data_IF_348901837420
#
_entry.id   IF_348901837420
#
_cell.length_a   1.000
_cell.length_b   1.000
_cell.length_c   1.000
_cell.angle_alpha   90.00
_cell.angle_beta   90.00
_cell.angle_gamma   90.00
#
_symmetry.space_group_name_H-M   'P 1'
#
loop_
_entity.id
_entity.type
_entity.pdbx_description
1 polymer ?
#
# COMPACT_ATOMS: atom_id res chain seq x y z
N UNK A 1 -0.68 2.63 -21.42
CA UNK A 1 -0.75 1.21 -21.66
C UNK A 1 -2.14 1.01 -20.57
N UNK A 2 -2.91 0.44 -21.82
CA UNK A 2 -4.23 -0.48 -20.95
C UNK A 2 -3.63 -1.94 -20.14
N UNK A 3 -4.33 -1.47 -18.76
CA UNK A 3 -3.93 -3.08 -17.98
C UNK A 3 -4.54 -4.12 -18.56
N UNK A 4 -3.87 -5.30 -18.76
CA UNK A 4 -4.95 -6.34 -19.22
C UNK A 4 -6.16 -6.68 -17.59
N UNK A 5 -7.22 -6.94 -18.44
CA UNK A 5 -8.64 -7.77 -18.30
C UNK A 5 -7.83 -8.73 -16.58
N UNK A 6 -6.96 -9.63 -16.35
CA UNK A 6 -6.31 -10.82 -15.85
C UNK A 6 -5.66 -10.03 -14.88
N UNK A 7 -5.05 -8.97 -14.93
CA UNK A 7 -4.29 -7.74 -13.90
C UNK A 7 -5.68 -7.50 -12.78
N UNK A 8 -6.30 -7.91 -13.09
CA UNK A 8 -7.58 -7.89 -11.85
C UNK A 8 -8.31 -8.67 -10.91
N UNK A 9 -7.93 -9.74 -12.11
CA UNK A 9 -8.97 -11.00 -11.69
C UNK A 9 -8.62 -11.41 -10.22
N UNK A 10 -9.90 -12.18 -9.69
CA UNK A 10 -9.39 -12.23 -8.44
C UNK A 10 -9.88 -13.87 -8.23
N UNK A 11 -9.21 -15.26 -8.37
CA UNK A 11 -9.38 -16.44 -8.11
C UNK A 11 -10.65 -16.73 -6.72
N UNK A 12 -11.22 -17.35 -6.95
CA UNK A 12 -12.49 -17.95 -6.57
C UNK A 12 -11.33 -18.21 -4.88
N UNK A 13 -12.43 -17.86 -3.84
CA UNK A 13 -11.86 -17.93 -2.14
C UNK A 13 -10.80 -17.31 -2.16
N UNK A 14 -10.56 -16.14 -2.93
CA UNK A 14 -9.38 -15.46 -2.66
C UNK A 14 -9.73 -14.38 -1.63
N UNK A 15 -8.91 -13.75 -0.75
CA UNK A 15 -9.64 -12.97 0.18
C UNK A 15 -9.04 -11.26 -0.79
N UNK A 16 -9.53 -10.14 0.00
CA UNK A 16 -9.16 -8.70 -1.25
C UNK A 16 -8.70 -7.93 -0.24
N UNK A 17 -7.81 -7.26 -0.68
CA UNK A 17 -7.09 -5.77 0.14
C UNK A 17 -6.72 -4.57 -0.61
N UNK A 18 -6.98 -3.78 -0.53
CA UNK A 18 -6.33 -2.79 -1.30
C UNK A 18 -6.31 -1.22 -0.63
N UNK A 19 -5.10 -0.89 -1.54
CA UNK A 19 -4.32 0.24 -0.73
C UNK A 19 -3.73 1.38 -1.90
N UNK A 20 -3.00 2.38 -1.01
CA UNK A 20 -2.07 3.39 -2.64
C UNK A 20 -1.18 3.69 -2.34
N UNK A 21 -0.51 4.12 -3.28
CA UNK A 21 0.71 4.51 -3.75
C UNK A 21 0.52 5.81 -3.74
N UNK A 22 0.92 6.35 -2.42
CA UNK A 22 0.17 7.86 -1.97
C UNK A 22 1.63 8.72 -2.65
N UNK A 23 1.34 9.68 -3.44
CA UNK A 23 2.75 10.49 -4.52
C UNK A 23 2.55 11.81 -3.67
N UNK A 24 3.70 12.19 -3.71
CA UNK A 24 3.55 13.86 -2.72
C UNK A 24 3.63 14.76 -3.99
N UNK A 25 2.86 15.92 -4.40
CA UNK A 25 3.04 16.58 -5.83
C UNK A 25 4.33 17.14 -6.27
N UNK A 26 4.89 17.79 -4.67
CA UNK A 26 6.30 18.38 -4.94
C UNK A 26 7.07 18.03 -4.85
N UNK A 27 7.47 16.57 -4.81
CA UNK A 27 8.70 15.94 -5.46
C UNK A 27 8.48 14.75 -5.81
N UNK A 28 7.90 14.21 -5.56
CA UNK A 28 7.08 12.61 -6.32
C UNK A 28 7.66 11.66 -5.40
N UNK A 29 7.95 12.33 -3.94
CA UNK A 29 8.29 11.19 -3.17
C UNK A 29 6.88 9.90 -2.73
N UNK A 30 7.08 9.01 -1.86
CA UNK A 30 5.86 7.95 -1.62
C UNK A 30 5.67 7.94 -0.32
N UNK A 31 4.34 7.99 0.46
CA UNK A 31 4.49 7.40 1.41
C UNK A 31 4.53 6.08 1.79
N UNK A 32 5.40 5.78 2.98
CA UNK A 32 5.82 4.48 3.51
C UNK A 32 5.35 4.52 4.67
N UNK A 33 4.48 4.02 5.68
CA UNK A 33 3.68 3.58 6.53
C UNK A 33 4.93 2.58 8.10
N UNK A 34 5.01 2.62 8.86
CA UNK A 34 6.14 1.67 9.73
C UNK A 34 4.65 0.75 10.15
N UNK A 35 4.70 -0.64 10.61
CA UNK A 35 3.67 -1.29 11.23
C UNK A 35 4.06 -0.97 12.67
N UNK A 36 3.31 -0.20 13.83
CA UNK A 36 3.52 -0.72 15.49
C UNK A 36 3.83 -2.22 15.68
N UNK A 37 4.16 -1.87 17.17
CA UNK A 37 4.23 -2.67 18.20
C UNK A 37 3.02 -3.69 17.98
N UNK A 38 1.89 -2.45 17.97
CA UNK A 38 1.06 -2.77 18.56
C UNK A 38 -0.40 -3.94 17.08
N UNK A 39 0.76 -4.00 16.28
CA UNK A 39 -0.04 -4.98 15.40
C UNK A 39 0.62 -6.53 15.15
N UNK A 40 -0.39 -7.32 14.88
CA UNK A 40 -0.48 -8.67 15.32
C UNK A 40 0.98 -9.11 15.02
N UNK A 41 1.54 -8.71 13.65
CA UNK A 41 2.42 -9.34 13.12
C UNK A 41 3.40 -8.23 12.45
N UNK A 42 4.72 -8.37 11.73
CA UNK A 42 5.34 -7.80 11.20
C UNK A 42 5.81 -6.30 11.45
N UNK A 43 5.86 -6.29 13.00
CA UNK A 43 6.55 -5.18 13.58
C UNK A 43 7.84 -4.46 12.99
N UNK A 44 7.95 -2.93 12.28
CA UNK A 44 8.04 -2.54 11.60
C UNK A 44 8.93 -2.37 10.68
N UNK A 45 7.71 -3.37 9.68
CA UNK A 45 7.91 -3.17 8.01
C UNK A 45 7.60 -2.16 7.52
N UNK A 46 7.83 -1.56 6.68
CA UNK A 46 7.46 -0.39 5.64
C UNK A 46 6.31 -1.02 5.10
N UNK A 47 4.99 -0.35 4.58
CA UNK A 47 3.77 -0.65 4.12
C UNK A 47 3.38 0.56 3.43
N UNK A 48 1.97 0.26 2.54
CA UNK A 48 1.53 1.05 2.01
C UNK A 48 -0.09 1.09 3.03
N UNK A 49 -0.65 2.49 2.90
CA UNK A 49 -1.97 2.63 4.01
C UNK A 49 -2.78 1.77 2.73
N UNK A 50 -3.52 0.86 3.52
CA UNK A 50 -4.84 -0.03 2.90
C UNK A 50 -5.21 -0.53 3.66
N UNK A 51 -6.23 -1.70 3.53
CA UNK A 51 -6.76 -2.80 4.21
C UNK A 51 -7.51 -3.98 3.40
N UNK A 52 -8.32 -4.27 4.26
CA UNK A 52 -9.51 -5.77 3.54
C UNK A 52 -10.64 -4.54 3.06
N UNK A 53 -11.39 -5.46 1.65
CA UNK A 53 -12.46 -5.08 1.06
C UNK A 53 -13.73 -5.43 2.49
N UNK A 54 -14.68 -4.59 2.64
CA UNK A 54 -15.82 -4.76 3.60
C UNK A 54 -16.65 -4.93 2.76
N UNK A 55 -18.13 -5.76 3.07
CA UNK A 55 -19.37 -6.14 1.78
C UNK A 55 -19.69 -4.79 1.50
N UNK A 56 -19.65 -4.99 -0.10
CA UNK A 56 -20.55 -3.94 -0.71
C UNK A 56 -19.35 -2.80 -0.80
N UNK A 57 -17.88 -2.80 -0.68
CA UNK A 57 -16.96 -1.78 -1.09
C UNK A 57 -16.34 -2.10 -2.56
N UNK A 58 -15.95 -1.47 -3.43
CA UNK A 58 -15.19 -1.88 -4.66
C UNK A 58 -13.39 -1.73 -3.69
N UNK A 59 -12.78 -2.02 -4.51
CA UNK A 59 -11.12 -1.86 -4.44
C UNK A 59 -10.92 0.05 -4.01
N UNK A 60 -11.44 0.54 -5.07
CA UNK A 60 -11.18 2.15 -5.10
C UNK A 60 -11.88 2.75 -3.78
N UNK A 61 -12.85 2.07 -3.51
CA UNK A 61 -13.56 2.80 -2.07
C UNK A 61 -12.85 2.48 -0.81
N UNK A 62 -12.36 0.82 -1.11
CA UNK A 62 -11.14 0.58 0.59
C UNK A 62 -9.93 1.54 0.09
N UNK A 63 -9.38 1.72 -0.63
CA UNK A 63 -8.24 2.36 -1.00
C UNK A 63 -8.44 3.54 -0.54
N UNK A 64 -9.60 4.25 -0.95
CA UNK A 64 -9.25 5.61 -0.51
C UNK A 64 -10.04 5.70 1.25
N UNK A 65 -10.81 4.94 1.65
CA UNK A 65 -11.03 4.83 3.51
C UNK A 65 -10.08 4.56 3.62
N UNK A 66 -9.71 3.13 3.45
CA UNK A 66 -8.24 2.57 4.40
C UNK A 66 -7.14 3.76 3.91
N UNK A 67 -6.85 4.50 3.21
CA UNK A 67 -5.90 5.79 3.68
C UNK A 67 -6.34 6.90 4.30
N UNK A 68 -7.90 7.40 4.21
CA UNK A 68 -8.02 8.09 4.64
C UNK A 68 -7.82 8.45 6.83
N UNK A 69 -8.59 6.47 6.91
CA UNK A 69 -8.23 5.56 8.48
C UNK A 69 -7.01 6.13 8.79
N UNK A 70 -5.48 5.48 7.88
CA UNK A 70 -4.40 5.18 8.39
C UNK A 70 -3.63 6.46 8.44
N UNK A 71 -4.03 7.17 7.75
CA UNK A 71 -2.90 8.70 6.91
C UNK A 71 -3.67 10.05 6.96
N UNK A 72 -4.71 9.73 7.51
CA UNK A 72 -6.01 10.99 7.61
C UNK A 72 -5.99 11.71 6.62
N UNK A 73 -5.64 11.51 5.29
CA UNK A 73 -5.50 12.18 4.08
C UNK A 73 -6.72 11.78 2.98
N UNK A 74 -7.19 12.72 2.04
CA UNK A 74 -8.29 12.30 0.98
C UNK A 74 -7.34 11.88 -0.06
N UNK A 75 -7.33 11.15 -0.83
CA UNK A 75 -6.41 10.89 -1.94
C UNK A 75 -7.04 10.81 -3.14
N UNK A 76 -7.00 11.63 -4.08
CA UNK A 76 -7.00 11.41 -5.75
C UNK A 76 -6.83 9.82 -6.06
N UNK A 77 -7.39 8.96 -6.76
CA UNK A 77 -6.99 7.90 -7.67
C UNK A 77 -6.63 8.38 -8.91
N UNK A 78 -5.45 8.37 -9.15
CA UNK A 78 -4.54 8.76 -10.55
C UNK A 78 -4.94 7.55 -11.19
N UNK A 79 -4.25 6.32 -11.37
CA UNK A 79 -4.64 5.11 -11.57
C UNK A 79 -4.65 3.72 -11.24
N UNK A 80 -4.52 2.99 -11.76
CA UNK A 80 -4.90 1.70 -11.23
C UNK A 80 -3.60 0.57 -11.46
N UNK A 81 -2.79 -0.04 -10.57
CA UNK A 81 -1.86 -0.79 -10.83
C UNK A 81 -1.73 -2.11 -11.49
N UNK A 82 -1.70 -2.84 -12.10
CA UNK A 82 -1.72 -4.87 -11.52
C UNK A 82 -2.33 -4.85 -9.94
N UNK A 83 -3.12 -6.32 -9.99
CA UNK A 83 -3.10 -6.28 -8.52
C UNK A 83 -1.88 -7.44 -8.22
N UNK A 84 -1.31 -7.60 -7.00
CA UNK A 84 -0.46 -8.45 -6.34
C UNK A 84 -1.32 -9.69 -5.97
N UNK A 85 -0.94 -10.87 -6.56
CA UNK A 85 -1.60 -11.74 -6.32
C UNK A 85 -0.76 -13.09 -4.94
N UNK A 86 -1.00 -12.91 -4.10
CA UNK A 86 -0.12 -14.26 -2.92
C UNK A 86 -1.41 -15.19 -3.09
N UNK A 87 -0.38 -16.42 -3.71
CA UNK A 87 -1.24 -17.45 -4.13
C UNK A 87 -0.92 -18.62 -2.35
N UNK A 88 -0.07 -18.23 -1.73
CA UNK A 88 0.19 -18.83 -0.57
C UNK A 88 -0.75 -18.48 0.77
N UNK A 89 -1.29 -17.17 0.52
CA UNK A 89 -2.18 -16.65 1.85
C UNK A 89 -3.16 -16.35 0.89
N UNK A 90 -3.81 -16.37 -0.75
CA UNK A 90 -4.61 -16.47 -1.12
C UNK A 90 -5.50 -15.39 -0.84
N UNK A 91 -4.83 -14.45 -1.14
CA UNK A 91 -5.11 -12.74 -1.56
C UNK A 91 -4.64 -12.16 -2.19
N UNK A 92 -5.71 -11.37 -2.86
CA UNK A 92 -5.26 -10.46 -3.71
C UNK A 92 -5.12 -8.80 -3.36
N UNK A 93 -4.09 -8.19 -3.59
CA UNK A 93 -3.97 -6.77 -3.44
C UNK A 93 -3.98 -5.80 -4.69
N UNK A 94 -5.38 -5.05 -4.46
CA UNK A 94 -5.22 -3.85 -5.46
C UNK A 94 -4.68 -2.43 -5.03
N UNK A 95 -4.15 -2.02 -6.12
CA UNK A 95 -3.33 -1.13 -6.10
C UNK A 95 -3.86 -0.06 -6.71
N UNK A 96 -3.15 1.40 -6.39
CA UNK A 96 -3.51 2.48 -7.35
C UNK A 96 -2.46 3.66 -6.86
N UNK A 97 -1.87 4.22 -7.89
CA UNK A 97 -1.00 5.59 -7.64
C UNK A 97 -2.65 6.51 -7.02
N UNK A 98 -2.03 7.07 -6.02
CA UNK A 98 -2.72 7.94 -5.78
C UNK A 98 -2.07 9.40 -5.29
N UNK A 99 -2.48 10.71 -5.88
CA UNK A 99 -1.86 12.14 -5.17
C UNK A 99 -3.03 12.32 -3.81
N UNK A 100 -1.71 12.93 -3.25
CA UNK A 100 -1.63 13.93 -2.14
C UNK A 100 -2.30 15.16 -2.33
N UNK A 101 -3.63 15.66 -2.08
CA UNK A 101 -4.29 16.90 -2.02
C UNK A 101 -2.78 17.73 -1.98
N UNK A 102 -2.68 18.70 -1.87
CA UNK A 102 -1.84 19.91 -1.65
C UNK A 102 -2.19 20.30 -0.48
N UNK A 103 -1.20 20.98 0.13
CA UNK A 103 -1.35 21.56 1.98
C UNK A 103 -2.11 20.77 2.96
N UNK A 104 -2.03 18.95 2.59
CA UNK A 104 -2.88 18.04 3.72
C UNK A 104 -1.54 17.59 4.12
N UNK A 105 -1.63 16.92 5.78
CA UNK A 105 -0.58 16.74 6.31
C UNK A 105 -1.03 15.33 6.86
N UNK A 106 -0.07 14.55 6.54
CA UNK A 106 -0.43 13.35 7.08
C UNK A 106 -0.76 13.10 8.72
N UNK A 107 -1.39 12.34 9.13
CA UNK A 107 -1.57 11.71 10.66
C UNK A 107 -2.15 10.09 10.70
N UNK A 108 -1.01 9.84 11.59
CA UNK A 108 -0.71 8.09 11.00
C UNK A 108 -2.16 8.21 12.63
N UNK A 109 -2.68 6.76 12.67
CA UNK A 109 -3.02 5.88 13.43
C UNK A 109 -2.68 5.37 14.55
N UNK A 110 -2.82 4.76 15.58
CA UNK A 110 -1.91 3.98 16.19
C UNK A 110 -1.19 2.55 15.59
N UNK A 111 -2.14 2.05 13.91
CA UNK A 111 -1.04 0.54 13.66
C UNK A 111 -0.17 0.90 13.23
N UNK A 112 0.63 2.39 13.24
CA UNK A 112 1.71 2.65 12.74
C UNK A 112 2.42 3.60 13.62
N UNK A 113 3.70 3.65 13.89
CA UNK A 113 4.81 4.36 14.46
C UNK A 113 5.24 5.58 13.82
N UNK A 114 5.56 5.52 12.48
CA UNK A 114 6.23 6.18 11.87
C UNK A 114 5.74 6.40 10.49
N UNK A 115 6.45 7.54 9.53
CA UNK A 115 6.29 7.92 8.21
C UNK A 115 7.14 7.98 7.60
N UNK A 116 7.50 7.49 6.52
CA UNK A 116 8.43 7.80 5.65
C UNK A 116 8.15 8.61 4.27
N UNK A 117 8.41 9.51 3.71
CA UNK A 117 8.55 10.07 2.34
C UNK A 117 10.08 9.69 1.04
N UNK A 118 9.88 8.89 0.45
CA UNK A 118 11.09 8.54 0.07
C UNK A 118 10.32 8.09 -1.36
N UNK A 119 11.50 8.28 -2.24
CA UNK A 119 11.56 7.77 -3.75
C UNK A 119 11.60 6.77 -4.45
N UNK A 120 10.85 6.04 -5.18
CA UNK A 120 10.39 5.05 -6.02
C UNK A 120 11.74 4.36 -5.86
N UNK A 121 13.06 3.93 -6.03
CA UNK A 121 14.39 3.95 -6.28
C UNK A 121 14.56 3.92 -4.90
N UNK A 122 14.64 4.36 -3.92
CA UNK A 122 15.12 4.57 -2.33
C UNK A 122 13.79 3.52 -1.52
N UNK A 123 12.65 3.22 -1.85
CA UNK A 123 11.90 2.21 -1.34
C UNK A 123 12.52 0.79 -1.89
N UNK A 124 12.37 0.65 -3.28
CA UNK A 124 13.56 -0.42 -3.42
C UNK A 124 14.87 -0.87 -2.98
N UNK A 125 14.92 -0.54 -2.45
CA UNK A 125 16.80 -0.11 -1.63
C UNK A 125 16.13 -0.99 -0.34
N UNK A 126 15.08 -0.67 -0.17
CA UNK A 126 15.02 -1.06 1.52
C UNK A 126 14.56 -2.74 1.47
N UNK A 127 15.41 -3.49 2.61
CA UNK A 127 15.43 -4.67 3.09
C UNK A 127 14.09 -4.95 2.66
N UNK A 128 14.57 -6.43 2.12
CA UNK A 128 13.50 -7.21 1.89
C UNK A 128 13.03 -8.75 2.59
N UNK A 129 12.25 -8.95 3.36
CA UNK A 129 11.98 -9.59 4.42
C UNK A 129 11.97 -11.12 3.83
N UNK A 130 13.03 -12.32 4.88
CA UNK A 130 12.37 -13.36 3.98
C UNK A 130 11.64 -14.25 5.35
N UNK A 131 11.56 -13.32 6.42
CA UNK A 131 10.83 -14.10 7.59
C UNK A 131 10.12 -12.90 8.01
N UNK A 132 9.57 -12.74 9.44
CA UNK A 132 8.91 -12.07 10.32
C UNK A 132 9.93 -11.47 10.78
N UNK A 133 11.05 -12.38 11.46
CA UNK A 133 12.61 -11.76 12.41
C UNK A 133 13.19 -10.70 11.13
N UNK A 134 12.96 -10.74 10.11
CA UNK A 134 13.78 -9.23 9.13
C UNK A 134 12.56 -8.28 8.89
N UNK A 135 11.47 -8.23 9.81
CA UNK A 135 10.69 -7.14 9.27
C UNK A 135 11.14 -5.86 10.07
N UNK A 136 12.00 -5.30 10.35
CA UNK A 136 12.37 -4.29 11.65
C UNK A 136 12.81 -3.70 9.77
N UNK A 137 12.63 -2.33 9.43
CA UNK A 137 12.68 -1.29 8.54
C UNK A 137 13.30 -1.95 7.05
N UNK A 138 12.01 -3.32 6.89
CA UNK A 138 11.75 -4.01 5.59
C UNK A 138 10.67 -3.22 4.89
N UNK A 139 10.62 -3.23 3.37
CA UNK A 139 9.71 -2.80 2.89
C UNK A 139 8.23 -4.56 2.86
N UNK A 140 7.10 -4.12 2.75
CA UNK A 140 6.45 -5.29 2.72
C UNK A 140 6.59 -5.65 1.03
N UNK A 141 6.02 -7.04 0.58
CA UNK A 141 5.76 -7.65 -0.86
C UNK A 141 5.24 -6.64 -1.50
N UNK A 142 3.65 -6.71 -1.21
CA UNK A 142 3.08 -5.85 -2.37
C UNK A 142 3.12 -4.48 -2.52
N UNK A 143 3.79 -3.64 -1.25
CA UNK A 143 4.08 -2.23 -1.60
C UNK A 143 5.71 -2.47 -2.88
N UNK A 144 6.49 -3.41 -2.48
CA UNK A 144 7.39 -3.66 -3.47
C UNK A 144 6.99 -4.11 -4.99
N UNK A 145 6.02 -4.63 -5.36
CA UNK A 145 5.47 -5.26 -6.14
C UNK A 145 4.73 -4.06 -6.61
N UNK A 146 4.27 -3.15 -6.31
CA UNK A 146 3.28 -1.95 -6.99
C UNK A 146 3.94 -0.96 -7.42
N UNK A 147 5.47 -0.46 -6.48
CA UNK A 147 6.19 0.50 -6.72
C UNK A 147 7.19 -0.12 -8.30
N UNK A 148 7.62 -1.26 -8.02
CA UNK A 148 8.23 -1.84 -9.42
C UNK A 148 7.23 -1.55 -10.84
N UNK A 149 6.03 -1.50 -10.84
CA UNK A 149 4.84 -1.28 -11.54
C UNK A 149 5.32 0.27 -12.15
N UNK A 150 5.72 0.81 -11.24
CA UNK A 150 5.88 2.56 -11.55
C UNK A 150 7.00 3.30 -12.15
N UNK A 151 8.12 2.49 -12.05
CA UNK A 151 9.30 2.56 -12.54
C UNK A 151 9.36 2.37 -13.86
#
# INVERSE_FOLDING_TARGET
>A
MANNENDYAVPEGYREAAGCIVMRPSDEAILLLRRSEHETSWHGMFELPGGKLEDGETPEDTAQIETKEEAGIDVELVKRIPSHVDHELKKVYHMFLAHMPENAEVKISNEHDEIKWISLEGALALHHPNDVSEAVNSLSHHARFGIQHLL
#
